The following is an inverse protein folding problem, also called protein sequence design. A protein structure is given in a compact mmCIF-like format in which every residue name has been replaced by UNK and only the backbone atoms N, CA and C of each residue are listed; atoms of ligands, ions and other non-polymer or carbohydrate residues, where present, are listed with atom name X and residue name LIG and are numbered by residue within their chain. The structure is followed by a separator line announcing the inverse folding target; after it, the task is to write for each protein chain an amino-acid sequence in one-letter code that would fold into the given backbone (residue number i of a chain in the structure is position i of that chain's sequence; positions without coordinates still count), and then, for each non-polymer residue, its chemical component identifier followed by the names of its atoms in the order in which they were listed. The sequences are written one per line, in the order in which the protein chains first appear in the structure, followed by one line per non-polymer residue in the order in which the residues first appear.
data_IF_423658305322
#
_entry.id   IF_423658305322
#
_cell.length_a   1.000
_cell.length_b   1.000
_cell.length_c   1.000
_cell.angle_alpha   90.00
_cell.angle_beta   90.00
_cell.angle_gamma   90.00
#
_symmetry.space_group_name_H-M   'P 1'
#
loop_
_entity.id
_entity.type
_entity.pdbx_description
1 polymer ?
#
# COMPACT_ATOMS: atom_id res chain seq x y z
N UNK A 1 15.84 -18.47 -7.83
CA UNK A 1 14.54 -18.23 -8.05
C UNK A 1 13.68 -18.95 -6.74
N UNK A 2 13.31 -18.62 -5.53
CA UNK A 2 13.30 -18.95 -4.24
C UNK A 2 11.45 -19.50 -4.34
N UNK A 3 11.40 -20.57 -4.06
CA UNK A 3 10.06 -21.26 -4.53
C UNK A 3 9.58 -21.01 -2.91
N UNK A 4 7.99 -20.03 -2.79
CA UNK A 4 7.38 -19.65 -1.42
C UNK A 4 6.98 -20.71 -1.01
N UNK A 5 7.44 -21.55 -0.20
CA UNK A 5 6.71 -22.46 0.86
C UNK A 5 5.89 -22.03 1.46
N UNK A 6 4.42 -22.04 1.21
CA UNK A 6 3.20 -21.90 1.81
C UNK A 6 2.70 -22.93 3.12
N UNK A 7 3.81 -24.24 3.15
CA UNK A 7 3.60 -25.34 3.90
C UNK A 7 3.80 -24.91 5.42
N UNK A 8 5.23 -24.29 5.60
CA UNK A 8 5.79 -23.80 6.35
C UNK A 8 4.90 -23.49 7.53
N UNK A 9 5.57 -23.27 8.88
CA UNK A 9 4.58 -22.36 10.21
C UNK A 9 4.65 -21.41 9.84
N UNK A 10 3.53 -20.22 9.64
CA UNK A 10 4.06 -18.80 10.02
C UNK A 10 4.94 -18.05 11.15
N UNK A 11 6.06 -17.77 10.38
CA UNK A 11 6.41 -16.39 11.15
C UNK A 11 6.07 -15.23 11.80
N UNK A 12 5.66 -15.93 13.46
CA UNK A 12 4.85 -14.16 14.51
C UNK A 12 5.54 -13.61 14.47
N UNK A 13 5.60 -12.55 13.90
CA UNK A 13 6.43 -11.71 14.51
C UNK A 13 5.73 -10.69 15.90
N UNK A 14 6.53 -10.63 16.98
CA UNK A 14 6.09 -10.07 18.48
C UNK A 14 7.08 -8.47 18.14
N UNK A 15 7.61 -8.09 17.60
CA UNK A 15 8.31 -6.58 17.39
C UNK A 15 6.70 -5.43 17.46
N UNK A 16 5.55 -5.79 17.05
CA UNK A 16 4.79 -4.79 17.49
C UNK A 16 4.55 -4.88 18.79
N UNK A 17 4.67 -3.72 19.59
CA UNK A 17 4.74 -3.55 20.85
C UNK A 17 3.48 -3.18 20.98
N UNK A 18 2.72 -2.05 20.68
CA UNK A 18 1.89 -1.15 20.83
C UNK A 18 0.85 -0.39 19.29
N UNK A 19 -0.43 -0.32 19.46
CA UNK A 19 -0.92 0.16 18.17
C UNK A 19 -1.72 1.20 18.72
N UNK A 20 -1.65 2.33 17.92
CA UNK A 20 -2.69 3.10 18.39
C UNK A 20 -3.32 3.92 16.62
N UNK A 21 -4.81 4.15 17.13
CA UNK A 21 -5.58 4.08 16.16
C UNK A 21 -5.71 5.71 15.47
N UNK A 22 -5.71 6.69 14.46
CA UNK A 22 -5.64 7.88 13.89
C UNK A 22 -6.30 8.02 12.66
N UNK A 23 -6.89 8.77 12.94
CA UNK A 23 -8.48 8.98 11.85
C UNK A 23 -7.85 10.28 11.11
N UNK A 24 -7.71 10.01 9.80
CA UNK A 24 -7.22 11.17 8.43
C UNK A 24 -8.20 11.05 8.04
N UNK A 25 -8.74 12.47 7.28
CA UNK A 25 -9.14 12.76 6.31
C UNK A 25 -8.47 13.09 5.07
N UNK A 26 -8.58 12.49 3.64
CA UNK A 26 -8.03 12.78 2.46
C UNK A 26 -8.31 14.29 2.52
N UNK A 27 -7.46 15.19 1.78
CA UNK A 27 -7.09 16.17 0.92
C UNK A 27 -7.95 15.96 -0.32
N UNK A 28 -9.59 15.79 -0.85
CA UNK A 28 -10.36 15.85 -1.79
C UNK A 28 -11.11 17.00 -2.21
N UNK A 29 -10.90 17.58 -3.76
CA UNK A 29 -11.67 18.10 -4.76
C UNK A 29 -13.34 17.06 -4.24
N UNK A 30 -14.32 18.01 -4.38
CA UNK A 30 -15.42 17.18 -4.34
C UNK A 30 -15.71 16.39 -5.97
N UNK A 31 -14.86 16.26 -6.44
CA UNK A 31 -14.62 15.74 -7.84
C UNK A 31 -13.27 14.93 -8.08
N UNK A 32 -13.62 13.99 -7.91
CA UNK A 32 -12.31 12.77 -8.55
C UNK A 32 -11.90 13.10 -10.29
N UNK A 33 -10.91 13.90 -10.61
CA UNK A 33 -10.94 13.29 -12.58
C UNK A 33 -10.38 12.32 -12.75
N UNK A 34 -9.71 12.20 -13.78
CA UNK A 34 -8.71 10.98 -14.03
C UNK A 34 -7.35 11.37 -13.70
N UNK A 35 -6.98 10.90 -13.45
CA UNK A 35 -5.35 10.59 -12.96
C UNK A 35 -5.26 11.22 -11.41
N UNK A 36 -6.51 11.84 -10.64
CA UNK A 36 -6.06 12.55 -9.08
C UNK A 36 -5.88 11.80 -8.50
N UNK A 37 -4.96 12.19 -7.46
CA UNK A 37 -3.94 12.10 -6.90
C UNK A 37 -5.12 12.33 -5.24
N UNK A 38 -5.06 11.10 -4.62
CA UNK A 38 -5.30 10.77 -3.03
C UNK A 38 -4.59 11.46 -2.28
N UNK A 39 -4.33 12.61 -1.63
CA UNK A 39 -3.48 13.24 -0.90
C UNK A 39 -3.64 13.10 0.77
N UNK A 40 -3.45 12.35 1.68
CA UNK A 40 -3.80 12.12 3.19
C UNK A 40 -2.60 12.59 3.93
N UNK A 41 -2.91 14.15 4.30
CA UNK A 41 -1.69 14.54 5.40
C UNK A 41 -1.57 14.16 6.72
N UNK A 42 -0.36 13.63 7.32
CA UNK A 42 -0.81 13.06 8.86
C UNK A 42 0.06 14.85 9.32
N UNK A 43 -1.10 15.27 10.09
CA UNK A 43 -1.25 16.28 10.56
C UNK A 43 -0.69 16.69 11.74
N UNK A 44 -0.50 15.59 12.56
CA UNK A 44 -0.29 15.62 14.12
C UNK A 44 1.17 15.31 13.60
N UNK A 45 2.22 16.42 14.65
CA UNK A 45 3.44 15.59 14.63
C UNK A 45 4.10 14.61 15.36
N UNK A 46 3.56 14.65 16.73
CA UNK A 46 3.36 13.29 17.53
C UNK A 46 3.02 11.88 16.58
N UNK A 47 2.08 12.09 15.95
CA UNK A 47 1.96 11.15 15.66
C UNK A 47 2.78 10.77 14.12
N UNK A 48 3.81 11.29 13.65
CA UNK A 48 4.57 10.92 12.99
C UNK A 48 5.82 9.66 13.58
N UNK A 49 5.20 9.03 13.68
CA UNK A 49 6.02 7.57 13.69
C UNK A 49 6.88 7.15 12.47
N UNK A 50 8.80 7.34 12.76
CA UNK A 50 9.21 7.05 11.91
C UNK A 50 8.91 5.81 10.73
N UNK A 51 8.49 6.08 9.56
CA UNK A 51 8.47 4.39 8.50
C UNK A 51 8.77 2.87 8.76
N UNK A 52 9.96 3.28 9.46
CA UNK A 52 10.60 1.80 9.70
C UNK A 52 10.57 1.47 11.34
N UNK A 53 9.65 2.07 12.13
CA UNK A 53 9.27 1.80 13.41
C UNK A 53 7.37 1.74 13.51
N UNK A 54 7.34 1.69 12.03
CA UNK A 54 5.60 2.12 12.48
C UNK A 54 4.83 0.70 11.05
N UNK A 55 4.15 0.70 10.88
CA UNK A 55 2.92 -0.30 9.85
C UNK A 55 1.85 0.67 9.59
N UNK A 56 1.98 0.84 7.73
CA UNK A 56 0.21 1.26 7.55
C UNK A 56 -0.36 0.06 7.19
N UNK A 57 -1.97 0.35 8.32
CA UNK A 57 -2.68 -1.00 7.42
C UNK A 57 -3.88 -0.12 6.76
N UNK A 58 -4.45 -0.26 5.80
CA UNK A 58 -5.72 0.15 4.89
C UNK A 58 -6.42 -0.53 4.41
N UNK A 59 -7.37 0.13 4.43
CA UNK A 59 -8.90 -0.88 4.26
C UNK A 59 -9.37 0.46 3.09
N UNK A 60 -9.97 0.02 1.54
CA UNK A 60 -9.92 0.57 0.48
C UNK A 60 -11.29 0.26 0.22
N UNK A 61 -12.55 0.86 -0.40
CA UNK A 61 -13.73 0.71 -0.75
C UNK A 61 -14.06 2.00 -1.86
N UNK A 62 -14.57 1.26 -2.98
CA UNK A 62 -14.50 2.16 -4.49
C UNK A 62 -15.72 2.03 -4.45
N UNK A 63 -17.08 3.71 -4.49
CA UNK A 63 -18.20 3.26 -4.40
C UNK A 63 -18.73 3.96 -5.87
N UNK A 64 -19.74 4.17 -6.65
CA UNK A 64 -20.47 4.42 -7.58
C UNK A 64 -21.34 4.60 -7.19
N UNK A 65 -21.85 5.88 -7.07
CA UNK A 65 -24.15 6.37 -6.70
C UNK A 65 -24.26 5.47 -5.86
N UNK A 66 -24.03 5.45 -4.40
CA UNK A 66 -24.26 4.04 -3.36
C UNK A 66 -23.91 2.70 -4.10
N UNK A 67 -23.20 2.23 -4.97
CA UNK A 67 -23.26 0.87 -4.73
C UNK A 67 -21.43 0.71 -5.11
N UNK A 68 -20.96 -0.29 -4.22
CA UNK A 68 -19.82 -0.43 -3.76
C UNK A 68 -19.29 -1.29 -5.21
N UNK A 69 -18.31 -0.78 -5.76
CA UNK A 69 -17.91 -1.54 -6.79
C UNK A 69 -16.38 -2.19 -6.67
N UNK A 70 -15.93 -1.80 -5.59
CA UNK A 70 -14.60 -2.76 -5.07
C UNK A 70 -14.48 -2.29 -3.73
N UNK A 71 -14.05 -3.60 -3.00
CA UNK A 71 -13.19 -3.44 -1.47
C UNK A 71 -12.72 -4.66 -1.34
N UNK A 72 -11.33 -3.99 -0.99
CA UNK A 72 -9.78 -4.90 -0.27
C UNK A 72 -9.95 -4.71 1.08
N UNK A 73 -9.70 -5.53 1.80
CA UNK A 73 -9.67 -5.52 2.68
C UNK A 73 -8.29 -6.02 3.24
N UNK A 74 -7.10 -5.81 4.33
CA UNK A 74 -5.64 -6.05 4.41
C UNK A 74 -4.83 -5.92 3.27
N UNK A 75 -5.27 -4.50 2.59
CA UNK A 75 -4.08 -4.24 1.40
C UNK A 75 -2.85 -4.42 0.93
N UNK A 76 -2.11 -4.39 2.08
CA UNK A 76 -0.66 -5.12 2.27
C UNK A 76 -0.80 -6.50 2.07
N UNK A 77 -1.45 -7.27 2.41
CA UNK A 77 -0.97 -8.97 1.86
C UNK A 77 -1.78 -9.05 0.84
N UNK A 78 -3.03 -8.84 0.37
CA UNK A 78 -3.59 -8.80 -0.88
C UNK A 78 -2.49 -8.15 -2.54
N UNK A 79 -1.92 -7.25 -1.91
CA UNK A 79 -1.21 -6.17 -3.20
C UNK A 79 -0.37 -7.03 -3.25
N UNK A 80 1.00 -7.30 -2.25
CA UNK A 80 2.18 -8.19 -2.17
C UNK A 80 1.79 -9.38 -2.63
N UNK A 81 0.71 -10.53 -2.26
CA UNK A 81 1.41 -11.77 -3.06
C UNK A 81 -0.02 -11.17 -4.16
N UNK A 82 -0.62 -11.05 -4.70
CA UNK A 82 -0.70 -9.88 -6.34
C UNK A 82 0.47 -9.73 -6.99
N UNK A 83 1.81 -8.84 -6.18
CA UNK A 83 2.66 -8.31 -6.58
C UNK A 83 4.07 -9.70 -6.89
N UNK A 84 3.79 -10.56 -6.08
CA UNK A 84 4.60 -11.82 -6.33
C UNK A 84 4.01 -12.57 -7.90
N UNK A 85 2.42 -12.61 -7.56
CA UNK A 85 1.98 -13.67 -8.86
C UNK A 85 2.12 -12.84 -10.25
N UNK A 86 2.16 -11.70 -10.07
CA UNK A 86 1.32 -11.07 -11.30
C UNK A 86 2.57 -9.77 -12.17
N UNK A 87 3.09 -9.42 -11.38
CA UNK A 87 4.32 -8.44 -11.84
C UNK A 87 5.43 -9.18 -12.55
N UNK A 88 5.95 -8.50 -13.60
CA UNK A 88 6.91 -8.42 -14.49
C UNK A 88 8.21 -7.83 -14.07
N UNK A 89 9.36 -8.13 -14.22
CA UNK A 89 10.32 -7.41 -13.53
C UNK A 89 10.50 -5.98 -13.96
N UNK A 90 9.99 -5.57 -14.99
CA UNK A 90 10.14 -4.08 -15.43
C UNK A 90 8.94 -3.22 -15.20
N UNK A 91 7.62 -4.34 -14.59
CA UNK A 91 6.43 -3.46 -13.53
C UNK A 91 7.25 -3.66 -12.26
N UNK A 92 7.85 -4.57 -11.85
CA UNK A 92 8.63 -4.27 -10.19
C UNK A 92 9.40 -3.28 -10.32
N UNK A 93 10.70 -3.23 -11.15
CA UNK A 93 10.97 -1.70 -11.01
C UNK A 93 10.47 -0.62 -10.99
N UNK A 94 9.41 -0.07 -11.57
CA UNK A 94 8.39 1.02 -11.79
C UNK A 94 7.87 0.85 -10.60
N UNK A 95 7.93 0.17 -9.53
CA UNK A 95 6.47 -0.16 -8.20
C UNK A 95 7.87 0.30 -6.57
N UNK A 96 8.90 0.33 -7.32
CA UNK A 96 10.21 0.69 -6.12
C UNK A 96 9.76 1.82 -5.32
N UNK A 97 9.37 2.81 -5.88
CA UNK A 97 8.49 4.20 -5.15
C UNK A 97 7.63 3.99 -4.26
N UNK A 98 6.71 2.73 -4.60
CA UNK A 98 5.72 2.51 -3.98
C UNK A 98 5.71 1.16 -2.95
N UNK A 99 6.87 0.69 -2.23
CA UNK A 99 7.29 0.06 -1.62
C UNK A 99 8.10 -1.54 -2.13
N UNK A 100 7.91 -1.94 -3.16
CA UNK A 100 7.95 -3.01 -3.66
C UNK A 100 8.96 -3.31 -4.03
N UNK A 101 9.83 -4.25 -3.29
CA UNK A 101 11.23 -4.84 -3.34
C UNK A 101 11.10 -6.32 -3.41
N UNK A 102 11.01 -7.22 -3.64
CA UNK A 102 10.66 -8.30 -4.30
C UNK A 102 11.99 -9.13 -4.40
N UNK A 103 13.24 -8.36 -4.60
CA UNK A 103 14.62 -9.10 -4.31
C UNK A 103 15.53 -7.89 -3.75
N UNK A 104 15.30 -7.22 -2.73
CA UNK A 104 16.38 -6.61 -1.94
C UNK A 104 16.03 -6.42 -0.93
N UNK A 105 16.39 -5.95 0.42
CA UNK A 105 16.40 -5.70 1.52
C UNK A 105 16.40 -4.21 1.71
N UNK A 106 15.74 -3.29 1.91
CA UNK A 106 16.15 -1.67 2.56
C UNK A 106 16.91 -0.96 1.48
N UNK A 107 15.87 -0.04 1.63
CA UNK A 107 16.25 1.57 1.66
C UNK A 107 17.07 2.21 1.98
N UNK A 108 18.09 3.01 1.81
CA UNK A 108 18.32 3.95 2.35
C UNK A 108 17.80 4.38 3.53
N UNK A 109 18.05 4.70 4.76
CA UNK A 109 17.75 5.07 5.93
C UNK A 109 18.01 6.69 5.58
N UNK A 110 16.92 7.50 4.94
CA UNK A 110 16.67 8.98 5.40
C UNK A 110 16.02 9.18 5.73
N UNK A 111 15.98 10.16 6.87
CA UNK A 111 14.68 10.81 7.73
C UNK A 111 13.57 11.45 6.79
N UNK A 112 13.54 11.40 5.51
CA UNK A 112 12.83 11.91 5.07
C UNK A 112 12.11 10.31 4.10
N UNK A 113 10.92 10.09 3.61
CA UNK A 113 10.37 9.34 3.33
C UNK A 113 8.93 9.85 2.67
N UNK A 114 9.09 9.52 1.06
CA UNK A 114 8.03 10.01 -0.20
C UNK A 114 7.13 8.57 -0.97
N UNK A 115 6.31 8.00 -0.40
CA UNK A 115 5.88 7.21 -1.07
C UNK A 115 4.71 7.41 -2.11
N UNK A 116 4.65 6.59 -3.62
CA UNK A 116 3.53 6.75 -4.28
C UNK A 116 3.10 5.18 -4.47
N UNK A 117 2.07 5.48 -4.16
CA UNK A 117 1.36 4.04 -4.28
C UNK A 117 -0.11 3.75 -5.64
N UNK A 118 0.59 3.08 -6.72
CA UNK A 118 -0.92 2.98 -7.88
C UNK A 118 -2.45 2.74 -7.06
N UNK A 119 -3.03 2.94 -7.27
CA UNK A 119 -4.34 2.44 -7.04
C UNK A 119 -4.65 0.95 -7.82
N UNK A 120 -4.01 0.81 -8.50
CA UNK A 120 -4.26 -0.90 -9.49
C UNK A 120 -3.41 -1.65 -8.76
N UNK A 121 -2.37 -0.86 -7.42
CA UNK A 121 -1.59 -2.12 -6.47
C UNK A 121 -2.70 -2.84 -5.16
N UNK A 122 -3.26 -1.68 -5.04
CA UNK A 122 -4.55 -1.92 -4.05
C UNK A 122 -5.62 -2.42 -3.98
N UNK A 123 -6.14 -2.00 -5.26
CA UNK A 123 -7.43 -2.85 -5.66
C UNK A 123 -7.64 -3.31 -7.46
N UNK A 124 -8.56 -4.18 -7.81
CA UNK A 124 -8.51 -4.73 -9.14
C UNK A 124 -9.36 -3.93 -9.93
N UNK A 125 -10.23 -3.18 -9.31
CA UNK A 125 -10.99 -2.59 -10.50
C UNK A 125 -10.07 -1.50 -11.19
N UNK A 126 -8.78 -1.19 -10.57
CA UNK A 126 -7.94 -0.25 -11.63
C UNK A 126 -7.15 -0.91 -12.47
N UNK A 127 -6.98 -1.99 -12.45
CA UNK A 127 -5.59 -3.01 -13.55
C UNK A 127 -6.47 -2.68 -14.97
N UNK A 128 -7.33 -2.72 -15.22
CA UNK A 128 -7.64 -2.63 -16.88
C UNK A 128 -7.76 -1.21 -17.12
N UNK A 129 -7.70 -0.31 -16.33
CA UNK A 129 -7.61 1.00 -16.83
C UNK A 129 -6.76 1.29 -17.44
N UNK A 130 -6.30 1.47 -19.13
CA UNK A 130 -5.71 1.94 -20.10
C UNK A 130 -6.14 3.07 -20.73
N UNK A 131 -4.83 4.13 -20.28
CA UNK A 131 -4.94 5.56 -20.93
C UNK A 131 -5.08 5.65 -22.30
#
# INVERSE_FOLDING_TARGET
MDILNITQPPLVDNSIIDLEYHNYQPFVTSTFEYNDEIRIPIQELDAYTLPCESMLYLEVRYELTGVVVDSTRNVGLTSTLKGYLSYNENESVKLQNAGWFPKTKVLPFTNKFNVCIPLKMLMGFFEDYKK
#
